data_IF_659392937754
#
_entry.id   IF_659392937754
#
_cell.length_a   1.000
_cell.length_b   1.000
_cell.length_c   1.000
_cell.angle_alpha   90.00
_cell.angle_beta   90.00
_cell.angle_gamma   90.00
#
_symmetry.space_group_name_H-M   'P 1'
#
loop_
_entity.id
_entity.type
_entity.pdbx_description
1 polymer ?
#
# COMPACT_ATOMS: atom_id res chain seq x y z
N UNK A 1 28.43 1.31 1.48
CA UNK A 1 27.25 1.07 0.94
C UNK A 1 26.68 2.36 -0.36
N UNK A 2 26.80 2.19 -1.25
CA UNK A 2 26.36 3.38 -2.09
C UNK A 2 24.50 3.58 -1.89
N UNK A 3 24.32 5.09 -1.32
CA UNK A 3 23.13 5.21 -1.29
C UNK A 3 22.07 4.56 -2.25
N UNK A 4 22.28 4.70 -3.63
CA UNK A 4 21.40 3.34 -4.27
C UNK A 4 21.23 1.89 -3.89
N UNK A 5 22.54 1.17 -3.10
CA UNK A 5 22.54 0.12 -2.24
C UNK A 5 21.51 -0.48 -1.32
N UNK A 6 21.58 1.01 -0.60
CA UNK A 6 20.84 1.13 0.41
C UNK A 6 19.14 1.18 0.66
N UNK A 7 18.46 1.71 -1.01
CA UNK A 7 17.13 2.20 -1.38
C UNK A 7 16.71 0.98 -2.02
N UNK A 8 17.75 0.54 -2.88
CA UNK A 8 17.46 -1.22 -3.12
C UNK A 8 16.91 -2.13 -2.83
N UNK A 9 17.88 -2.13 -1.15
CA UNK A 9 17.10 -3.12 -0.17
C UNK A 9 16.33 -2.54 0.24
N UNK A 10 15.89 -1.43 1.04
CA UNK A 10 14.52 -0.78 1.55
C UNK A 10 13.33 -1.11 0.41
N UNK A 11 13.48 -0.89 -0.31
CA UNK A 11 12.49 -1.29 -1.43
C UNK A 11 12.13 -2.68 -1.57
N UNK A 12 12.99 -3.75 -1.76
CA UNK A 12 12.92 -4.98 -1.82
C UNK A 12 12.34 -5.27 -0.43
N UNK A 13 12.81 -5.03 0.44
CA UNK A 13 12.20 -5.12 2.29
C UNK A 13 10.36 -4.59 1.78
N UNK A 14 10.06 -2.98 1.35
CA UNK A 14 8.94 -2.89 1.52
C UNK A 14 8.53 -3.63 0.66
N UNK A 15 8.45 -4.23 -0.30
CA UNK A 15 7.49 -5.06 -1.41
C UNK A 15 7.40 -6.70 -0.68
N UNK A 16 9.22 -7.06 0.17
CA UNK A 16 8.78 -8.09 1.06
C UNK A 16 8.23 -8.31 2.17
N UNK A 17 8.38 -7.15 3.12
CA UNK A 17 7.29 -6.87 3.96
C UNK A 17 6.21 -6.44 4.58
N UNK A 18 5.37 -6.30 3.30
CA UNK A 18 3.80 -6.38 3.77
C UNK A 18 4.06 -4.65 3.39
N UNK A 19 3.62 -3.89 2.82
CA UNK A 19 3.09 -2.28 2.52
C UNK A 19 1.65 -2.57 1.09
N UNK A 20 1.24 -4.06 0.72
CA UNK A 20 0.15 -4.03 0.21
C UNK A 20 -0.84 -5.08 0.31
N UNK A 21 -1.90 -4.02 1.73
CA UNK A 21 -3.37 -4.74 1.88
C UNK A 21 -3.28 -5.95 2.89
N UNK A 22 -2.53 -5.91 4.24
CA UNK A 22 -3.54 -6.39 5.47
C UNK A 22 -4.44 -6.59 6.12
N UNK A 23 -5.57 -6.71 4.86
CA UNK A 23 -6.86 -7.08 5.81
C UNK A 23 -7.36 -8.45 5.72
N UNK A 24 -7.85 -9.60 6.05
CA UNK A 24 -8.31 -10.78 6.56
C UNK A 24 -9.57 -10.73 5.42
N UNK A 25 -9.29 -12.10 4.67
CA UNK A 25 -11.24 -11.97 3.80
C UNK A 25 -12.42 -11.66 4.02
N UNK A 26 -12.92 -10.68 3.80
CA UNK A 26 -13.98 -10.16 4.43
C UNK A 26 -14.88 -11.28 4.22
N UNK A 27 -15.47 -11.90 5.75
CA UNK A 27 -16.51 -13.11 6.11
C UNK A 27 -17.94 -13.17 5.12
N UNK A 28 -17.71 -14.27 4.48
CA UNK A 28 -18.85 -14.64 3.85
C UNK A 28 -18.02 -15.13 2.06
N UNK A 29 -19.29 -15.52 1.30
CA UNK A 29 -19.25 -15.67 -0.11
C UNK A 29 -18.88 -14.60 -0.94
N UNK A 30 -18.28 -14.21 -0.59
CA UNK A 30 -17.52 -12.81 -1.44
C UNK A 30 -16.74 -13.15 -2.19
N UNK A 31 -16.64 -12.21 -3.50
CA UNK A 31 -15.47 -12.42 -4.77
C UNK A 31 -14.16 -12.14 -4.55
N UNK A 32 -13.44 -11.55 -3.62
CA UNK A 32 -12.17 -11.53 -2.32
C UNK A 32 -11.93 -12.92 -2.37
N UNK A 33 -12.68 -13.41 -1.30
CA UNK A 33 -12.35 -14.50 -0.84
C UNK A 33 -12.49 -15.90 -1.46
N UNK A 34 -12.97 -15.92 -2.67
CA UNK A 34 -13.27 -16.95 -3.84
C UNK A 34 -11.86 -16.66 -4.28
N UNK A 35 -11.45 -15.62 -4.35
CA UNK A 35 -9.95 -15.69 -5.05
C UNK A 35 -9.00 -15.80 -4.67
N UNK A 36 -9.24 -15.28 -3.06
CA UNK A 36 -8.03 -16.44 -1.75
C UNK A 36 -8.20 -17.49 -2.12
N UNK A 37 -8.65 -18.37 -1.94
CA UNK A 37 -9.01 -19.89 -1.73
C UNK A 37 -8.23 -20.49 -3.79
N UNK A 38 -8.82 -19.67 -4.46
CA UNK A 38 -8.37 -20.68 -6.01
C UNK A 38 -6.96 -20.02 -5.69
N UNK A 39 -6.58 -18.97 -5.55
CA UNK A 39 -4.81 -18.50 -5.58
C UNK A 39 -3.97 -19.48 -4.54
N UNK A 40 -4.40 -19.57 -3.02
CA UNK A 40 -4.15 -20.67 -2.63
C UNK A 40 -3.61 -22.05 -2.83
N UNK A 41 -4.88 -22.57 -3.58
CA UNK A 41 -4.14 -24.05 -3.92
C UNK A 41 -3.46 -23.69 -5.24
N UNK A 42 -3.29 -22.96 -5.96
CA UNK A 42 -2.18 -22.43 -7.23
C UNK A 42 -0.69 -22.21 -6.68
N UNK A 43 -0.72 -21.28 -6.02
CA UNK A 43 0.75 -20.26 -5.92
C UNK A 43 0.66 -19.98 -4.27
N UNK A 44 -0.06 -20.66 -3.41
CA UNK A 44 0.35 -20.82 -1.89
C UNK A 44 -0.43 -19.24 -1.54
N UNK A 45 0.64 -19.25 -0.37
CA UNK A 45 -0.86 -18.18 0.65
C UNK A 45 -0.53 -16.55 0.62
N UNK A 46 1.16 -16.47 0.56
CA UNK A 46 1.38 -15.20 -0.40
C UNK A 46 0.64 -14.42 -1.04
N UNK A 47 0.62 -15.36 -2.06
CA UNK A 47 0.01 -15.00 -3.35
C UNK A 47 -1.28 -14.76 -3.53
N UNK A 48 -2.01 -15.87 -2.59
CA UNK A 48 -3.18 -15.58 -2.38
C UNK A 48 -3.71 -14.49 -1.54
N UNK A 49 -3.33 -13.72 -0.65
CA UNK A 49 -3.64 -12.44 0.15
C UNK A 49 -3.67 -11.43 -0.76
N UNK A 50 -2.25 -11.26 -1.40
CA UNK A 50 -2.16 -10.31 -2.52
C UNK A 50 -3.16 -10.29 -3.32
N UNK A 51 -3.95 -11.04 -3.88
CA UNK A 51 -4.91 -11.27 -4.80
C UNK A 51 -6.06 -10.90 -4.41
N UNK A 52 -6.17 -11.49 -3.26
CA UNK A 52 -7.59 -11.59 -2.79
C UNK A 52 -7.77 -9.76 -2.43
N UNK A 53 -6.53 -9.34 -1.82
CA UNK A 53 -6.25 -7.87 -1.29
C UNK A 53 -6.51 -6.82 -2.60
N UNK A 54 -6.47 -7.28 -3.41
CA UNK A 54 -6.44 -6.10 -4.66
C UNK A 54 -8.00 -6.59 -5.33
N UNK A 55 -8.74 -7.67 -5.39
CA UNK A 55 -9.86 -8.04 -5.63
C UNK A 55 -10.78 -6.88 -4.34
N UNK A 56 -10.59 -6.66 -3.00
CA UNK A 56 -11.49 -6.56 -2.45
C UNK A 56 -11.31 -4.80 -2.70
N UNK A 57 -10.41 -4.48 -2.89
CA UNK A 57 -10.04 -2.81 -3.18
C UNK A 57 -11.22 -2.59 -4.75
N UNK A 58 -11.12 -3.44 -5.50
CA UNK A 58 -11.70 -3.20 -6.22
C UNK A 58 -13.06 -3.02 -6.11
N UNK A 59 -13.72 -4.19 -5.36
CA UNK A 59 -15.34 -4.26 -4.75
C UNK A 59 -15.40 -3.28 -3.89
N UNK A 60 -14.97 -2.61 -2.89
CA UNK A 60 -14.70 -1.49 -2.36
C UNK A 60 -14.77 -0.30 -2.86
N UNK A 61 -13.98 0.06 -4.00
CA UNK A 61 -14.06 1.14 -4.31
C UNK A 61 -15.25 1.44 -5.14
N UNK A 62 -15.63 2.89 -4.48
CA UNK A 62 -17.20 3.36 -4.99
C UNK A 62 -17.47 2.90 -6.72
N UNK A 63 -16.74 2.96 -7.35
CA UNK A 63 -17.20 2.83 -8.79
C UNK A 63 -16.00 1.70 -9.47
N UNK A 64 -16.27 0.50 -8.58
CA UNK A 64 -15.09 -0.44 -9.06
C UNK A 64 -14.30 -0.43 -10.11
N UNK A 65 -13.13 -0.01 -9.70
CA UNK A 65 -12.29 0.63 -10.45
C UNK A 65 -11.34 -0.26 -10.89
N UNK A 66 -10.87 -0.73 -12.15
CA UNK A 66 -10.75 -2.03 -12.76
C UNK A 66 -8.87 -1.91 -12.56
N UNK A 67 -8.66 -0.80 -12.33
CA UNK A 67 -7.03 -0.73 -11.89
C UNK A 67 -6.50 -1.82 -11.29
N UNK A 68 -6.92 -2.18 -9.86
CA UNK A 68 -6.34 -3.19 -9.03
C UNK A 68 -6.75 -4.62 -9.49
N UNK A 69 -8.07 -4.90 -10.89
CA UNK A 69 -7.84 -6.10 -11.24
C UNK A 69 -6.71 -6.05 -12.56
N UNK A 70 -6.23 -5.23 -12.87
CA UNK A 70 -5.65 -5.24 -13.92
C UNK A 70 -3.90 -5.24 -12.59
N UNK A 71 -3.86 -4.66 -11.84
CA UNK A 71 -2.76 -5.13 -10.93
C UNK A 71 -2.57 -6.40 -10.58
N UNK A 72 -3.47 -7.27 -10.03
CA UNK A 72 -3.44 -8.86 -9.87
C UNK A 72 -3.29 -9.77 -10.70
N UNK A 73 -4.11 -9.21 -12.17
CA UNK A 73 -3.78 -10.11 -13.46
C UNK A 73 -1.57 -9.72 -13.88
N UNK A 74 -1.43 -8.46 -13.65
CA UNK A 74 0.35 -8.04 -13.64
C UNK A 74 0.81 -8.95 -12.76
N UNK A 75 0.47 -8.84 -11.46
CA UNK A 75 1.32 -9.58 -10.90
C UNK A 75 0.87 -11.62 -11.03
N UNK A 76 -0.40 -11.69 -11.51
CA UNK A 76 -0.53 -13.18 -11.92
C UNK A 76 0.89 -14.24 -13.10
N UNK A 77 0.76 -12.38 -14.21
CA UNK A 77 1.28 -13.04 -15.46
C UNK A 77 3.42 -13.12 -15.08
N UNK A 78 3.42 -11.61 -14.22
CA UNK A 78 5.10 -11.29 -13.34
C UNK A 78 5.38 -13.13 -12.63
N UNK A 79 4.21 -13.53 -12.16
CA UNK A 79 5.07 -14.34 -11.20
C UNK A 79 4.73 -16.06 -11.77
N UNK A 80 4.08 -16.36 -13.25
CA UNK A 80 4.12 -17.25 -13.72
C UNK A 80 2.43 -17.76 -13.02
N UNK A 81 1.80 -17.50 -12.36
CA UNK A 81 0.68 -18.15 -11.58
C UNK A 81 -0.59 -18.07 -12.91
N UNK A 82 -0.83 -19.12 -13.21
CA UNK A 82 -2.11 -18.99 -13.76
C UNK A 82 -3.20 -18.30 -13.87
N UNK A 83 -3.92 -18.28 -14.84
CA UNK A 83 -5.33 -17.36 -14.79
C UNK A 83 -6.41 -17.77 -13.65
N UNK A 84 -6.87 -17.51 -12.00
CA UNK A 84 -7.55 -17.24 -11.42
C UNK A 84 -9.33 -17.40 -12.02
N UNK A 85 -9.87 -18.52 -11.73
CA UNK A 85 -11.20 -18.31 -12.23
C UNK A 85 -12.27 -16.79 -12.01
N UNK A 86 -12.79 -16.77 -11.21
CA UNK A 86 -12.90 -15.69 -10.19
C UNK A 86 -11.91 -14.00 -10.78
N UNK A 87 -10.89 -14.20 -10.77
CA UNK A 87 -10.51 -13.19 -11.54
C UNK A 87 -10.79 -12.58 -12.79
N UNK A 88 -10.27 -14.00 -13.42
CA UNK A 88 -10.64 -13.33 -14.73
C UNK A 88 -11.90 -13.40 -15.41
N UNK A 89 -13.07 -13.57 -14.74
CA UNK A 89 -14.42 -13.14 -14.55
C UNK A 89 -14.63 -11.75 -14.50
N UNK A 90 -14.38 -11.37 -13.19
CA UNK A 90 -13.88 -10.02 -12.97
C UNK A 90 -13.72 -8.95 -13.76
N UNK A 91 -12.52 -9.65 -14.35
CA UNK A 91 -11.80 -8.69 -15.61
C UNK A 91 -12.35 -8.83 -16.75
N UNK A 92 -12.97 -9.96 -17.13
CA UNK A 92 -14.19 -10.06 -18.33
C UNK A 92 -15.71 -8.50 -18.16
N UNK A 93 -16.09 -8.89 -16.59
CA UNK A 93 -16.47 -7.49 -16.13
C UNK A 93 -16.78 -6.46 -16.47
N UNK A 94 -15.78 -5.97 -15.92
CA UNK A 94 -14.74 -4.68 -15.78
C UNK A 94 -14.59 -4.75 -17.47
N UNK A 95 -14.26 -5.22 -18.16
CA UNK A 95 -14.00 -4.64 -20.05
C UNK A 95 -14.85 -4.50 -20.40
N UNK A 96 -16.46 -5.67 -19.96
CA UNK A 96 -17.67 -4.95 -20.63
C UNK A 96 -18.24 -3.77 -20.35
N UNK A 97 -17.99 -3.85 -18.71
CA UNK A 97 -18.66 -2.48 -18.72
C UNK A 97 -17.41 -1.37 -19.53
N UNK A 98 -16.10 -1.04 -19.29
CA UNK A 98 -15.89 0.11 -20.47
C UNK A 98 -16.28 -0.16 -21.72
N UNK A 99 -16.58 -1.32 -22.28
CA UNK A 99 -17.23 -1.14 -23.69
C UNK A 99 -18.57 -0.52 -23.61
N UNK A 100 -19.51 -0.52 -22.45
CA UNK A 100 -20.64 0.17 -22.79
C UNK A 100 -20.36 1.64 -22.35
N UNK A 101 -19.14 2.28 -21.99
CA UNK A 101 -18.77 3.45 -21.71
C UNK A 101 -19.30 3.74 -20.02
N UNK A 102 -19.36 2.99 -19.42
CA UNK A 102 -19.81 2.82 -17.74
C UNK A 102 -18.81 3.47 -17.37
N UNK A 103 -17.72 2.83 -17.82
CA UNK A 103 -16.28 3.06 -16.57
C UNK A 103 -15.46 4.05 -17.78
N UNK A 104 -15.73 4.92 -17.35
CA UNK A 104 -14.93 6.42 -17.67
C UNK A 104 -13.87 7.09 -16.27
N UNK A 105 -12.42 6.89 -16.62
CA UNK A 105 -11.69 8.17 -16.56
C UNK A 105 -10.64 7.34 -16.30
N UNK A 106 -9.17 7.87 -16.83
CA UNK A 106 -7.85 7.21 -16.57
C UNK A 106 -7.55 7.53 -15.21
N UNK A 107 -7.98 6.92 -13.98
CA UNK A 107 -7.47 7.39 -12.79
C UNK A 107 -6.09 6.48 -12.40
N UNK A 108 -5.37 6.15 -12.57
CA UNK A 108 -3.99 5.16 -12.67
C UNK A 108 -3.60 6.01 -11.98
N UNK A 109 -3.40 7.36 -12.29
CA UNK A 109 -2.66 8.19 -11.44
C UNK A 109 -2.47 8.91 -10.25
N UNK A 110 -4.29 9.03 -9.93
CA UNK A 110 -4.71 8.82 -8.93
C UNK A 110 -5.08 8.17 -7.92
N UNK A 111 -5.18 6.46 -8.34
CA UNK A 111 -4.90 5.84 -7.81
C UNK A 111 -3.58 4.87 -7.17
N UNK A 112 -2.37 5.29 -8.19
CA UNK A 112 -0.64 5.80 -7.68
C UNK A 112 -0.45 6.50 -6.54
N UNK A 113 -1.15 7.73 -7.12
CA UNK A 113 -1.09 8.32 -5.55
C UNK A 113 -2.01 7.70 -4.43
N UNK A 114 -2.85 7.30 -4.44
CA UNK A 114 -3.65 7.32 -3.18
C UNK A 114 -3.07 5.64 -2.74
N UNK A 115 -2.90 5.04 -3.20
CA UNK A 115 -1.60 3.82 -2.97
C UNK A 115 -0.49 4.24 -1.92
N UNK A 116 -0.08 4.79 -3.21
CA UNK A 116 1.80 5.52 -2.44
C UNK A 116 0.83 6.48 -0.98
N UNK A 117 0.07 7.10 -0.93
CA UNK A 117 -0.19 7.75 0.43
C UNK A 117 -0.52 7.10 1.07
N UNK A 118 -1.41 5.88 0.58
CA UNK A 118 -1.43 4.88 2.22
C UNK A 118 -0.39 4.16 2.65
N UNK A 119 0.47 3.61 1.83
CA UNK A 119 1.66 2.79 1.63
C UNK A 119 2.69 3.91 3.07
N UNK A 120 3.18 5.29 2.55
CA UNK A 120 3.45 5.97 3.17
C UNK A 120 2.80 7.00 4.60
N UNK A 121 1.24 6.59 4.42
CA UNK A 121 0.96 6.63 6.21
C UNK A 121 1.21 5.49 6.34
N UNK A 122 1.29 4.35 6.34
CA UNK A 122 1.81 3.08 7.03
C UNK A 122 3.13 2.95 7.61
N UNK A 123 4.13 3.75 6.87
CA UNK A 123 5.56 3.85 6.74
C UNK A 123 5.57 4.84 8.31
N UNK A 124 4.40 6.27 8.17
CA UNK A 124 4.52 7.01 9.52
C UNK A 124 4.03 6.21 10.62
N UNK A 125 3.11 5.25 10.30
CA UNK A 125 2.73 4.88 11.26
C UNK A 125 3.16 3.79 11.87
N UNK A 126 4.38 3.03 11.75
CA UNK A 126 5.38 2.62 11.99
C UNK A 126 6.69 3.00 12.85
N UNK A 127 7.09 4.16 11.83
CA UNK A 127 7.86 4.98 12.85
C UNK A 127 7.60 5.42 13.81
N UNK A 128 6.11 6.29 13.93
CA UNK A 128 5.61 6.84 15.24
C UNK A 128 5.79 5.23 16.17
N UNK A 129 5.40 4.33 15.92
CA UNK A 129 5.02 3.03 16.86
C UNK A 129 6.65 2.48 17.35
N UNK A 130 7.47 2.87 16.30
CA UNK A 130 8.88 2.87 16.64
C UNK A 130 9.72 3.65 18.39
N UNK A 131 9.05 4.89 18.28
CA UNK A 131 8.84 5.85 19.00
C UNK A 131 9.61 7.04 17.91
N UNK A 132 9.48 7.30 16.98
CA UNK A 132 9.36 8.67 16.65
C UNK A 132 7.92 10.01 16.87
N UNK A 133 8.25 10.90 16.76
CA UNK A 133 7.58 11.99 16.82
C UNK A 133 6.83 12.27 15.24
N UNK A 134 5.24 12.51 15.55
CA UNK A 134 4.62 12.71 13.92
C UNK A 134 5.40 13.56 13.17
N UNK A 135 6.52 14.64 13.19
CA UNK A 135 6.70 15.53 12.89
C UNK A 135 8.36 14.57 12.17
N UNK A 136 9.33 14.44 13.12
CA UNK A 136 9.98 13.52 12.63
C UNK A 136 9.72 12.29 11.27
N UNK A 137 9.00 11.54 11.28
CA UNK A 137 7.89 10.58 10.39
C UNK A 137 7.36 11.36 9.57
N UNK A 138 7.07 12.27 9.57
CA UNK A 138 6.70 13.37 7.81
C UNK A 138 7.32 13.49 7.23
N UNK A 139 8.97 14.19 7.90
CA UNK A 139 9.63 14.27 7.12
C UNK A 139 10.68 12.76 6.53
N UNK A 140 11.18 11.97 7.34
CA UNK A 140 11.44 10.95 6.36
C UNK A 140 10.58 10.29 5.72
N UNK A 141 9.08 10.18 5.85
CA UNK A 141 7.92 10.11 4.88
C UNK A 141 8.00 10.59 3.82
N UNK A 142 8.62 11.81 3.23
CA UNK A 142 8.14 12.82 2.59
C UNK A 142 10.00 12.75 1.55
N UNK A 143 10.46 12.12 2.04
CA UNK A 143 11.56 11.90 1.27
C UNK A 143 11.60 10.38 1.01
N UNK A 144 11.00 9.36 1.49
CA UNK A 144 10.85 7.97 1.39
C UNK A 144 9.32 7.99 0.00
N UNK A 145 8.71 9.07 -0.16
CA UNK A 145 7.60 9.21 -0.80
C UNK A 145 8.62 9.69 -2.34
N UNK A 146 9.33 10.50 -2.40
CA UNK A 146 10.02 11.28 -3.39
C UNK A 146 10.58 10.01 -4.04
N UNK A 147 11.32 9.18 -3.46
CA UNK A 147 12.13 8.27 -3.64
C UNK A 147 11.52 6.83 -4.40
N UNK A 148 10.59 6.19 -3.54
CA UNK A 148 9.82 5.51 -3.76
C UNK A 148 9.04 5.48 -5.09
N UNK A 149 8.19 6.85 -5.33
CA UNK A 149 7.51 6.90 -6.11
C UNK A 149 8.03 8.36 -6.88
N UNK A 150 9.24 8.12 -7.53
CA UNK A 150 9.96 9.58 -8.69
C UNK A 150 9.18 9.90 -10.15
N UNK A 151 8.00 9.07 -10.26
CA UNK A 151 6.84 9.50 -11.38
C UNK A 151 5.90 9.88 -10.72
N UNK A 152 5.58 10.49 -9.08
CA UNK A 152 4.55 11.26 -9.18
C UNK A 152 5.18 12.71 -8.50
N UNK A 153 4.40 13.39 -8.44
CA UNK A 153 4.22 14.74 -7.75
C UNK A 153 4.75 14.72 -6.53
N UNK A 154 5.83 15.52 -5.84
CA UNK A 154 7.02 15.39 -4.73
C UNK A 154 5.44 15.79 -3.50
N UNK A 155 5.47 15.18 -2.32
CA UNK A 155 4.03 15.20 -1.05
C UNK A 155 5.29 15.80 0.26
N UNK A 156 4.49 17.37 0.11
CA UNK A 156 5.50 18.05 1.52
C UNK A 156 5.31 17.46 2.69
N UNK A 157 5.97 17.21 3.87
CA UNK A 157 6.20 16.27 5.10
C UNK A 157 4.73 17.49 5.60
N UNK A 158 4.64 18.96 5.90
CA UNK A 158 3.48 19.24 6.14
C UNK A 158 2.09 18.90 5.79
N UNK A 159 2.14 18.62 4.32
CA UNK A 159 1.00 18.10 3.79
C UNK A 159 0.60 16.42 4.28
N UNK A 160 1.11 15.53 4.50
CA UNK A 160 1.73 14.58 4.97
C UNK A 160 1.17 14.44 6.79
N UNK A 161 1.65 14.63 6.90
CA UNK A 161 1.54 15.29 8.36
C UNK A 161 -0.63 15.51 8.87
N UNK A 162 -0.62 16.67 7.93
CA UNK A 162 -1.78 16.52 7.94
C UNK A 162 -3.03 15.79 7.20
N UNK A 163 -2.66 15.16 6.56
CA UNK A 163 -3.39 13.95 5.93
C UNK A 163 -3.02 12.47 7.50
N UNK A 164 -2.36 12.52 7.59
CA UNK A 164 -1.99 11.32 8.71
C UNK A 164 -3.18 11.67 9.81
N UNK A 165 -3.57 13.10 10.33
CA UNK A 165 -4.26 13.29 11.44
C UNK A 165 -5.68 13.07 11.00
N UNK A 166 -5.64 13.86 10.04
CA UNK A 166 -6.86 13.35 9.31
C UNK A 166 -7.46 12.02 9.27
N UNK A 167 -6.72 11.23 8.66
CA UNK A 167 -7.23 9.92 7.88
C UNK A 167 -7.04 9.03 8.81
N UNK A 168 -5.73 8.94 9.53
CA UNK A 168 -5.14 7.63 10.23
C UNK A 168 -5.70 8.21 11.48
N UNK A 169 -4.98 9.47 12.59
CA UNK A 169 -4.96 9.49 13.55
C UNK A 169 -6.36 9.53 14.40
N UNK A 170 -6.97 10.58 13.40
CA UNK A 170 -8.43 10.79 14.40
C UNK A 170 -9.31 10.14 13.71
N UNK A 171 -9.24 8.89 12.85
CA UNK A 171 -10.55 8.17 12.85
C UNK A 171 -10.48 6.60 13.89
N UNK A 172 -8.79 7.05 14.35
CA UNK A 172 -8.78 5.94 15.54
C UNK A 172 -8.14 4.90 14.64
N UNK A 173 -7.66 4.57 13.29
CA UNK A 173 -7.35 3.73 12.84
C UNK A 173 -5.85 3.72 13.39
N UNK A 174 -4.87 4.66 13.75
CA UNK A 174 -3.70 4.71 14.29
C UNK A 174 -3.43 3.83 15.61
N UNK A 175 -4.39 3.86 16.58
CA UNK A 175 -4.50 2.89 17.53
C UNK A 175 -4.95 1.40 17.64
N UNK A 176 -5.65 1.11 16.91
CA UNK A 176 -5.84 -0.47 15.99
C UNK A 176 -4.68 -0.72 15.36
N UNK A 177 -3.96 -0.33 14.92
CA UNK A 177 -2.58 -0.99 14.06
C UNK A 177 -1.93 -1.38 15.49
N UNK A 178 -1.92 -0.12 16.36
CA UNK A 178 -0.45 -0.37 17.42
C UNK A 178 -1.25 -1.53 18.10
N UNK A 179 -2.07 -1.86 18.21
CA UNK A 179 -2.93 -2.71 19.26
C UNK A 179 -2.84 -4.20 18.32
N UNK A 180 -2.91 -3.96 17.02
CA UNK A 180 -2.28 -5.08 16.17
C UNK A 180 -0.86 -5.55 16.07
N UNK A 181 -0.25 -4.70 16.18
CA UNK A 181 1.52 -4.82 16.16
C UNK A 181 1.89 -5.62 17.74
N UNK A 182 1.09 -4.39 18.53
CA UNK A 182 1.55 -5.32 20.06
C UNK A 182 1.12 -6.69 20.09
N UNK A 183 0.34 -7.31 19.70
CA UNK A 183 -0.16 -8.56 19.54
C UNK A 183 0.81 -9.25 18.80
N UNK A 184 1.11 -8.72 17.94
CA UNK A 184 1.95 -9.60 16.80
C UNK A 184 3.73 -9.81 17.79
N UNK A 185 3.53 -8.98 18.80
CA UNK A 185 4.95 -8.70 19.31
C UNK A 185 6.31 -8.32 18.79
N UNK A 186 5.42 -6.85 17.56
CA UNK A 186 6.46 -6.46 17.16
C UNK A 186 7.16 -5.27 18.09
N UNK A 187 6.55 -5.10 18.99
CA UNK A 187 7.18 -3.77 20.12
C UNK A 187 9.19 -3.89 20.07
N UNK A 188 9.47 -3.05 19.91
CA UNK A 188 11.00 -3.24 19.88
C UNK A 188 11.38 -3.90 18.91
N UNK A 189 10.85 -4.18 17.43
CA UNK A 189 11.22 -4.90 16.47
C UNK A 189 12.69 -4.60 15.56
N UNK A 190 14.15 -4.84 15.53
CA UNK A 190 15.06 -4.30 15.03
C UNK A 190 14.53 -4.10 13.81
N UNK A 191 13.80 -4.92 13.14
CA UNK A 191 13.40 -4.33 11.61
C UNK A 191 12.57 -2.58 11.63
N UNK A 192 12.02 -2.35 12.63
CA UNK A 192 11.38 -0.60 12.93
C UNK A 192 13.04 0.55 12.84
N UNK A 193 13.96 -0.27 13.72
CA UNK A 193 14.93 0.52 13.93
C UNK A 193 16.06 0.43 12.95
N UNK A 194 15.92 -0.85 11.91
CA UNK A 194 16.53 -0.28 10.64
C UNK A 194 16.08 0.76 9.46
N UNK A 195 14.83 0.41 9.70
CA UNK A 195 13.88 1.11 8.51
C UNK A 195 14.25 2.35 9.12
N UNK A 196 14.11 3.05 10.38
CA UNK A 196 14.38 3.94 10.91
C UNK A 196 15.77 5.03 10.41
N UNK A 197 16.99 4.11 10.35
CA UNK A 197 18.37 4.33 10.40
C UNK A 197 18.47 4.32 8.71
N UNK A 198 17.47 3.97 7.80
CA UNK A 198 18.08 3.37 6.07
C UNK A 198 17.18 5.02 6.00
N UNK A 199 15.93 5.87 5.98
CA UNK A 199 15.52 6.66 5.46
C UNK A 199 16.22 7.91 6.17
N UNK A 200 17.05 8.81 5.18
CA UNK A 200 17.83 9.94 5.55
C UNK A 200 16.27 10.96 6.42
N UNK A 201 16.68 12.00 6.64
CA UNK A 201 15.53 12.81 7.02
C UNK A 201 15.92 13.85 5.64
N UNK A 202 14.34 14.06 5.20
CA UNK A 202 13.81 15.28 4.25
C UNK A 202 14.74 16.25 4.20
N UNK A 203 15.19 16.86 2.66
CA UNK A 203 15.83 18.27 2.61
C UNK A 203 14.40 19.18 2.82
N UNK A 204 15.56 20.06 2.77
CA UNK A 204 14.62 21.36 3.04
C UNK A 204 13.36 21.91 2.64
N UNK A 205 13.01 21.65 1.17
CA UNK A 205 12.18 21.82 0.28
C UNK A 205 11.07 20.73 0.08
N UNK A 206 11.54 19.99 1.07
CA UNK A 206 10.15 18.92 1.61
C UNK A 206 9.71 19.19 2.66
N UNK A 207 10.04 19.86 3.49
CA UNK A 207 9.93 20.11 4.83
C UNK A 207 8.21 21.00 4.86
N UNK A 208 8.51 22.17 4.14
CA UNK A 208 7.36 22.67 3.58
C UNK A 208 6.61 23.45 5.04
N UNK A 209 7.99 23.83 5.58
CA UNK A 209 7.81 25.27 6.10
C UNK A 209 7.85 26.46 5.39
N UNK A 210 6.56 26.90 5.89
CA UNK A 210 6.35 28.52 5.60
C UNK A 210 6.96 29.78 5.89
N UNK A 211 8.31 30.48 5.20
CA UNK A 211 8.96 31.25 5.94
C UNK A 211 7.55 32.64 6.10
#
# INVERSE_FOLDING_TARGET
>A
MSHAQGWEKLRRRLLETDLEVFSPPLLGEQEDSQVFQEAKSIAGEPAARLLSALVRLFLESRKREPYYLNLAASYCYSNHIPPIPTLWRLQCEASVRRERGESMSSRRVQIKKEIAKRGIFSLMGNLIYAGQTLERAAYQAAEAYQYLYPELPACKASSLQQGYLKDVRRPGIEKQFFREWDKAGFKNSPVWQQVMELIPEAADDLKGERR
#
